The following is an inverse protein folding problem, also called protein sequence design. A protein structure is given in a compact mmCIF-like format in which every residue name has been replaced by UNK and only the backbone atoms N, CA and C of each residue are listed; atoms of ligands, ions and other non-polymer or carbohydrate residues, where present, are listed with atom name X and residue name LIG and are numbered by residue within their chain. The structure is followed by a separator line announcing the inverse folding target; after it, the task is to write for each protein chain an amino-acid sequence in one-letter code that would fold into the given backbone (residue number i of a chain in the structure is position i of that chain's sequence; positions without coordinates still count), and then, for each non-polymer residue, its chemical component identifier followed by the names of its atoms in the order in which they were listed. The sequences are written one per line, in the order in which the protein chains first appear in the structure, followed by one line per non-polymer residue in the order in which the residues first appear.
data_IF_045777679856
#
_entry.id   IF_045777679856
#
_cell.length_a   1.000
_cell.length_b   1.000
_cell.length_c   1.000
_cell.angle_alpha   90.00
_cell.angle_beta   90.00
_cell.angle_gamma   90.00
#
_symmetry.space_group_name_H-M   'P 1'
#
loop_
_entity.id
_entity.type
_entity.pdbx_description
1 polymer ?
#
# COMPACT_ATOMS: atom_id res chain seq x y z
N UNK A 1 -3.88 1.23 20.36
CA UNK A 1 -2.81 0.19 19.67
C UNK A 1 -3.19 -0.51 18.70
N UNK A 2 -2.95 -0.63 17.40
CA UNK A 2 -3.96 -1.66 16.28
C UNK A 2 -2.97 -2.69 16.20
N UNK A 3 -3.41 -3.90 15.15
CA UNK A 3 -2.78 -4.92 15.34
C UNK A 3 -1.61 -4.93 14.80
N UNK A 4 -1.07 -3.95 13.74
CA UNK A 4 -0.22 -3.90 12.89
C UNK A 4 0.73 -3.30 14.35
N UNK A 5 0.64 -2.26 15.20
CA UNK A 5 1.42 -1.86 16.04
C UNK A 5 1.67 -3.02 17.47
N UNK A 6 0.39 -3.38 17.26
CA UNK A 6 0.52 -4.78 18.62
C UNK A 6 1.65 -5.83 18.03
N UNK A 7 1.80 -6.20 16.79
CA UNK A 7 2.61 -7.26 16.35
C UNK A 7 3.63 -6.63 16.32
N UNK A 8 4.62 -5.73 15.94
CA UNK A 8 5.59 -5.05 15.88
C UNK A 8 6.48 -3.92 16.58
N UNK A 9 7.32 -5.39 17.32
CA UNK A 9 7.07 -5.03 19.11
C UNK A 9 8.93 -4.31 19.07
N UNK A 10 9.53 -4.06 17.56
CA UNK A 10 10.98 -3.82 17.64
C UNK A 10 10.77 -2.24 17.77
N UNK A 11 12.04 -1.48 17.82
CA UNK A 11 11.34 -0.07 18.16
C UNK A 11 12.01 0.69 16.69
N UNK A 12 12.61 -0.23 15.92
CA UNK A 12 13.45 -0.36 14.16
C UNK A 12 11.92 -1.28 13.31
N UNK A 13 10.51 -1.79 13.85
CA UNK A 13 9.75 -2.40 12.91
C UNK A 13 9.62 -1.27 11.74
N UNK A 14 9.53 -2.10 10.68
CA UNK A 14 8.38 -1.83 9.46
C UNK A 14 7.20 -1.69 9.61
N UNK A 15 6.36 -1.18 9.96
CA UNK A 15 4.92 -1.05 10.28
C UNK A 15 3.94 -1.75 8.85
N UNK A 16 4.48 -0.49 7.95
CA UNK A 16 3.39 -0.66 6.72
C UNK A 16 4.26 -0.04 5.29
N UNK A 17 3.40 -0.64 4.22
CA UNK A 17 4.22 0.48 3.04
C UNK A 17 3.08 1.42 3.12
N UNK A 18 3.42 2.43 2.22
CA UNK A 18 2.75 3.66 1.95
C UNK A 18 2.89 4.33 1.20
N UNK A 19 2.34 3.88 -0.29
CA UNK A 19 1.97 4.11 -1.91
C UNK A 19 1.05 5.10 -1.71
N UNK A 20 1.86 6.40 -2.49
CA UNK A 20 1.15 7.71 -2.76
C UNK A 20 1.06 7.57 -4.42
N UNK A 21 -0.23 7.59 -4.66
CA UNK A 21 -0.72 7.90 -6.06
C UNK A 21 -1.31 9.26 -6.46
N UNK A 22 -1.09 9.67 -7.81
CA UNK A 22 -1.49 11.03 -8.21
C UNK A 22 -2.95 10.72 -8.95
N UNK A 23 -3.78 11.30 -8.78
CA UNK A 23 -5.67 11.01 -9.41
C UNK A 23 -5.90 12.01 -9.95
N UNK A 24 -6.03 12.00 -11.66
CA UNK A 24 -5.83 12.98 -12.46
C UNK A 24 -7.65 13.92 -11.85
N UNK A 25 -7.17 15.60 -12.52
CA UNK A 25 -7.23 16.52 -11.99
C UNK A 25 -8.72 16.73 -12.52
N UNK A 26 -9.28 16.01 -13.94
CA UNK A 26 -9.95 16.33 -14.71
C UNK A 26 -11.07 16.63 -14.11
N UNK A 27 -12.01 17.98 -14.84
CA UNK A 27 -13.43 17.93 -14.42
C UNK A 27 -14.58 17.14 -14.28
N UNK A 28 -14.40 16.39 -15.65
CA UNK A 28 -15.09 15.24 -15.98
C UNK A 28 -15.64 14.09 -14.90
N UNK A 29 -14.33 14.11 -14.54
CA UNK A 29 -13.95 12.71 -13.52
C UNK A 29 -14.51 13.66 -11.40
N UNK A 30 -15.72 12.84 -11.35
CA UNK A 30 -15.62 13.37 -9.93
C UNK A 30 -15.67 12.15 -8.85
N UNK A 31 -16.03 12.24 -7.71
CA UNK A 31 -15.02 10.75 -6.29
C UNK A 31 -15.35 10.09 -6.58
N UNK A 32 -16.15 9.77 -6.99
CA UNK A 32 -16.71 7.73 -7.43
C UNK A 32 -15.65 7.04 -8.61
N UNK A 33 -15.50 8.34 -9.73
CA UNK A 33 -14.55 8.13 -10.21
C UNK A 33 -13.23 7.17 -9.81
N UNK A 34 -12.72 8.48 -9.30
CA UNK A 34 -11.32 8.40 -8.29
C UNK A 34 -11.10 7.14 -7.80
N UNK A 35 -12.51 6.91 -7.05
CA UNK A 35 -12.34 5.64 -6.43
C UNK A 35 -12.25 4.42 -6.95
N UNK A 36 -13.04 4.64 -8.11
CA UNK A 36 -13.00 3.23 -9.41
C UNK A 36 -11.47 2.95 -9.31
N UNK A 37 -11.08 4.21 -9.87
CA UNK A 37 -9.91 4.43 -10.72
C UNK A 37 -8.15 3.75 -9.43
N UNK A 38 -8.74 4.16 -8.16
CA UNK A 38 -7.85 3.93 -7.08
C UNK A 38 -7.92 2.14 -6.91
N UNK A 39 -9.19 1.64 -6.75
CA UNK A 39 -9.78 0.22 -6.47
C UNK A 39 -9.18 -0.61 -7.85
N UNK A 40 -8.93 -0.20 -9.15
CA UNK A 40 -8.67 -1.09 -9.64
C UNK A 40 -6.85 -1.27 -9.77
N UNK A 41 -6.68 -0.13 -9.40
CA UNK A 41 -5.31 -0.12 -9.26
C UNK A 41 -4.70 -1.29 -7.75
N UNK A 42 -5.40 -0.82 -6.66
CA UNK A 42 -5.12 -1.67 -5.54
C UNK A 42 -5.48 -3.36 -5.75
N UNK A 43 -6.40 -3.78 -6.98
CA UNK A 43 -6.83 -5.41 -7.46
C UNK A 43 -5.61 -5.60 -8.14
N UNK A 44 -5.03 -4.78 -8.82
CA UNK A 44 -4.17 -5.02 -9.89
C UNK A 44 -2.68 -5.21 -9.35
N UNK A 45 -2.43 -4.69 -7.98
CA UNK A 45 -1.59 -5.11 -6.78
C UNK A 45 -1.63 -6.39 -6.46
N UNK A 46 -3.42 -6.83 -6.47
CA UNK A 46 -3.03 -8.49 -5.66
C UNK A 46 -2.90 -8.45 -4.18
N UNK A 47 -3.03 -7.51 -3.55
CA UNK A 47 -2.36 -7.27 -1.73
C UNK A 47 -3.46 -7.84 -1.28
N UNK A 48 -4.64 -7.95 -1.62
CA UNK A 48 -5.54 -8.29 -0.83
C UNK A 48 -5.91 -10.04 -0.82
N UNK A 49 -5.58 -10.78 -2.24
CA UNK A 49 -5.27 -12.05 -2.53
C UNK A 49 -4.25 -12.47 -2.00
N UNK A 50 -3.25 -12.02 -1.74
CA UNK A 50 -2.06 -12.62 -1.34
C UNK A 50 -2.10 -12.29 0.55
N UNK A 51 -3.12 -11.99 1.08
CA UNK A 51 -3.64 -11.53 2.33
C UNK A 51 -3.45 -10.54 2.99
N UNK A 52 -2.39 -9.77 2.24
CA UNK A 52 -2.34 -7.93 2.91
C UNK A 52 -3.90 -7.40 3.51
N UNK A 53 -3.72 -6.75 4.29
CA UNK A 53 -5.04 -5.46 4.67
C UNK A 53 -4.43 -4.07 3.71
N UNK A 54 -5.33 -3.71 3.41
CA UNK A 54 -4.98 -2.46 2.59
C UNK A 54 -5.74 -1.31 3.07
N UNK A 55 -5.57 0.03 3.53
CA UNK A 55 -6.12 0.93 3.29
C UNK A 55 -5.85 1.75 2.69
N UNK A 56 -7.05 2.84 1.92
CA UNK A 56 -7.17 3.62 1.21
C UNK A 56 -7.68 5.26 1.40
N UNK A 57 -6.96 6.29 0.88
CA UNK A 57 -7.38 7.37 1.46
C UNK A 57 -6.78 8.49 0.69
N UNK A 58 -8.27 9.27 0.13
CA UNK A 58 -8.41 9.87 -1.26
C UNK A 58 -8.72 11.49 -0.68
N UNK A 59 -7.25 12.12 -1.03
CA UNK A 59 -7.33 13.60 -0.82
C UNK A 59 -7.39 14.56 -1.99
N UNK A 60 -8.95 15.51 -1.74
CA UNK A 60 -9.06 16.29 -2.84
C UNK A 60 -7.74 17.50 -2.69
N UNK A 61 -7.78 18.47 -3.60
CA UNK A 61 -6.59 19.55 -4.05
C UNK A 61 -6.67 20.66 -2.64
N UNK A 62 -6.01 20.94 -1.88
CA UNK A 62 -6.12 21.71 -1.11
C UNK A 62 -5.03 22.98 -1.16
N UNK A 63 -4.88 23.41 -0.28
CA UNK A 63 -3.69 24.47 0.07
C UNK A 63 -2.53 23.78 0.23
N UNK A 64 -1.71 23.91 -0.36
CA UNK A 64 -0.08 22.97 -0.10
C UNK A 64 0.30 21.60 -1.50
N UNK A 65 -0.96 21.51 -1.43
CA UNK A 65 -1.25 20.04 -2.67
C UNK A 65 -2.40 19.98 -4.29
N UNK A 66 -1.83 20.46 -4.65
CA UNK A 66 -2.67 21.08 -6.27
C UNK A 66 -3.25 19.46 -6.83
N UNK A 67 -2.93 18.07 -6.66
CA UNK A 67 -3.31 17.30 -7.41
C UNK A 67 -4.14 16.02 -6.35
N UNK A 68 -5.59 15.76 -6.89
CA UNK A 68 -6.25 14.61 -6.31
C UNK A 68 -5.15 13.92 -5.96
N UNK A 69 -5.22 12.91 -4.70
CA UNK A 69 -3.81 12.00 -4.84
C UNK A 69 -4.35 10.56 -3.65
N UNK A 70 -3.93 9.29 -3.95
CA UNK A 70 -4.57 8.47 -2.70
C UNK A 70 -3.15 7.86 -2.10
N UNK A 71 -3.18 7.90 -1.17
CA UNK A 71 -3.18 7.20 0.32
C UNK A 71 -3.30 5.42 -0.24
N UNK A 72 -2.03 4.49 -0.35
CA UNK A 72 -2.44 3.19 -0.03
C UNK A 72 -1.59 2.90 1.16
N UNK A 73 -2.22 2.61 2.14
CA UNK A 73 -1.22 1.89 3.13
C UNK A 73 -1.52 1.05 3.17
N UNK A 74 -0.41 -0.39 3.00
CA UNK A 74 -0.44 -1.81 2.86
C UNK A 74 0.09 -2.46 4.47
N UNK A 75 -0.10 -3.61 4.70
CA UNK A 75 0.28 -4.08 5.79
C UNK A 75 1.73 -4.79 5.39
N UNK A 76 2.86 -4.89 6.57
CA UNK A 76 3.71 -5.37 5.92
C UNK A 76 3.54 -7.26 6.16
N UNK A 77 2.55 -7.82 6.66
CA UNK A 77 2.12 -9.03 7.31
C UNK A 77 0.65 -9.28 7.01
N UNK A 78 0.57 -10.77 6.03
CA UNK A 78 -0.53 -11.28 6.07
C UNK A 78 -1.67 -11.44 7.33
N UNK A 79 -2.91 -11.29 7.05
CA UNK A 79 -3.91 -11.98 8.18
C UNK A 79 -3.91 -12.94 8.18
N UNK A 80 -4.09 -13.49 9.36
CA UNK A 80 -4.91 -15.03 9.38
C UNK A 80 -6.42 -15.05 8.82
N UNK A 81 -6.98 -16.40 9.05
CA UNK A 81 -7.82 -16.76 8.13
C UNK A 81 -9.35 -15.82 9.35
N UNK A 82 -9.02 -15.65 10.27
CA UNK A 82 -9.75 -15.17 11.02
C UNK A 82 -10.07 -13.85 10.74
N UNK A 83 -9.24 -12.81 9.81
CA UNK A 83 -9.15 -11.46 9.95
C UNK A 83 -8.89 -10.50 10.89
N UNK A 84 -8.36 -11.16 12.39
CA UNK A 84 -8.32 -10.45 13.42
C UNK A 84 -6.79 -10.04 13.66
N UNK A 85 -6.04 -11.08 13.69
CA UNK A 85 -4.75 -10.97 13.82
C UNK A 85 -3.94 -11.30 12.41
N UNK A 86 -2.63 -10.68 12.48
CA UNK A 86 -1.25 -10.97 11.43
C UNK A 86 -0.23 -12.11 11.95
N UNK A 87 -0.15 -12.55 10.95
CA UNK A 87 0.92 -13.94 11.06
C UNK A 87 2.35 -13.44 9.84
N UNK A 88 2.72 -14.25 8.90
CA UNK A 88 4.43 -14.11 8.45
C UNK A 88 3.98 -12.75 8.11
N UNK A 89 5.39 -12.25 7.47
CA UNK A 89 5.64 -11.19 6.89
C UNK A 89 5.67 -11.49 5.54
N UNK A 90 5.04 -10.73 4.56
CA UNK A 90 5.34 -11.16 2.73
C UNK A 90 6.35 -10.53 2.41
N UNK A 91 7.45 -11.03 2.53
CA UNK A 91 8.93 -10.81 2.04
C UNK A 91 9.00 -11.23 1.27
N UNK A 92 8.05 -12.20 0.72
CA UNK A 92 8.42 -13.23 -1.09
C UNK A 92 8.08 -11.87 -1.81
N UNK A 93 6.89 -11.20 -1.80
CA UNK A 93 6.42 -10.53 -2.18
C UNK A 93 7.10 -8.76 -3.01
N UNK A 94 8.38 -8.72 -1.84
CA UNK A 94 9.42 -7.70 -2.07
C UNK A 94 10.10 -7.68 -3.48
N UNK A 95 10.92 -6.76 -4.19
CA UNK A 95 11.48 -7.07 -5.43
C UNK A 95 12.77 -7.63 -4.83
N UNK A 96 13.51 -8.50 -6.10
CA UNK A 96 14.80 -9.41 -5.44
C UNK A 96 15.20 -8.38 -5.84
N UNK A 97 16.70 -8.38 -4.95
CA UNK A 97 17.72 -7.62 -5.82
C UNK A 97 18.85 -8.80 -5.90
N UNK A 98 19.65 -8.11 -7.13
CA UNK A 98 20.56 -9.39 -7.43
C UNK A 98 21.58 -8.31 -8.06
N UNK A 99 23.26 -8.43 -7.18
CA UNK A 99 23.92 -7.72 -7.42
C UNK A 99 25.05 -8.40 -8.74
N UNK A 100 25.34 -7.31 -9.83
CA UNK A 100 25.75 -7.44 -10.95
C UNK A 100 27.72 -6.95 -11.30
N UNK A 101 28.47 -7.22 -11.49
CA UNK A 101 30.05 -6.39 -11.79
C UNK A 101 29.47 -5.36 -10.67
N UNK A 102 28.81 -5.63 -9.38
CA UNK A 102 28.86 -4.37 -7.97
C UNK A 102 27.78 -3.54 -8.59
N UNK A 103 26.86 -3.50 -9.65
CA UNK A 103 26.06 -2.93 -9.87
C UNK A 103 25.06 -3.16 -9.25
N UNK A 104 23.61 -3.24 -8.61
CA UNK A 104 22.20 -3.47 -7.89
C UNK A 104 21.29 -4.03 -9.23
N UNK A 105 20.75 -5.00 -9.55
CA UNK A 105 19.49 -4.95 -10.26
C UNK A 105 18.05 -5.34 -9.76
N UNK A 106 17.16 -5.12 -9.84
CA UNK A 106 15.96 -5.64 -9.59
C UNK A 106 15.42 -6.80 -10.42
N UNK A 107 15.29 -8.15 -10.04
CA UNK A 107 15.03 -9.13 -10.85
C UNK A 107 13.37 -10.12 -9.88
#
# INVERSE_FOLDING_TARGET
MNEVERTEKRGNSKLLKDIVIALPGDKELNLEHRIEITHQIVDAMECVQNGLGVQIDIHKPHRGDKNWHAHILVTTRRFKENGEELCSKAVDLEPKFRTVKGQPYII
#
